data_IF_776173146255
#
_entry.id   IF_776173146255
#
_cell.length_a   1.000
_cell.length_b   1.000
_cell.length_c   1.000
_cell.angle_alpha   90.00
_cell.angle_beta   90.00
_cell.angle_gamma   90.00
#
_symmetry.space_group_name_H-M   'P 1'
#
loop_
_entity.id
_entity.type
_entity.pdbx_description
1 polymer ?
#
# COMPACT_ATOMS: atom_id res chain seq x y z
N UNK A 1 -26.19 0.06 -45.88
CA UNK A 1 -25.44 -1.37 -45.43
C UNK A 1 -23.86 -1.38 -45.89
N UNK A 2 -23.32 -0.14 -46.09
CA UNK A 2 -21.61 -0.16 -46.31
C UNK A 2 -21.34 1.16 -45.11
N UNK A 3 -22.19 1.45 -44.00
CA UNK A 3 -21.84 3.25 -43.44
C UNK A 3 -21.16 2.41 -41.93
N UNK A 4 -21.74 0.91 -41.87
CA UNK A 4 -21.02 0.67 -40.15
C UNK A 4 -19.82 -0.26 -40.21
N UNK A 5 -19.65 -0.58 -41.31
CA UNK A 5 -17.58 -1.43 -41.66
C UNK A 5 -17.04 -0.28 -41.07
N UNK A 6 -16.91 1.17 -41.52
CA UNK A 6 -16.09 1.97 -41.90
C UNK A 6 -15.74 2.28 -39.86
N UNK A 7 -16.60 2.35 -39.40
CA UNK A 7 -16.54 2.54 -38.15
C UNK A 7 -16.04 1.29 -37.17
N UNK A 8 -15.98 0.20 -37.95
CA UNK A 8 -15.16 -1.40 -36.94
C UNK A 8 -13.68 -0.83 -37.85
N UNK A 9 -13.79 -0.71 -38.67
CA UNK A 9 -11.93 -0.66 -39.08
C UNK A 9 -10.98 1.03 -38.36
N UNK A 10 -12.36 1.74 -38.30
CA UNK A 10 -11.91 2.34 -37.28
C UNK A 10 -11.16 2.36 -36.00
N UNK A 11 -11.87 0.96 -35.32
CA UNK A 11 -11.33 0.23 -34.24
C UNK A 11 -10.15 -0.37 -34.29
N UNK A 12 -9.62 -0.23 -35.44
CA UNK A 12 -7.89 -0.64 -35.61
C UNK A 12 -6.91 0.36 -34.49
N UNK A 13 -7.17 0.29 -33.06
CA UNK A 13 -6.85 1.57 -32.50
C UNK A 13 -5.49 0.98 -32.31
N UNK A 14 -4.79 1.46 -32.82
CA UNK A 14 -3.47 2.07 -32.26
C UNK A 14 -2.39 0.53 -32.00
N UNK A 15 -1.77 0.66 -32.36
CA UNK A 15 0.01 -0.17 -31.91
C UNK A 15 -0.09 -0.54 -30.15
N UNK A 16 -1.16 -1.18 -29.60
CA UNK A 16 -0.54 -1.44 -28.72
C UNK A 16 0.41 -2.35 -28.46
N UNK A 17 1.88 -1.66 -27.62
CA UNK A 17 2.72 -2.24 -27.19
C UNK A 17 2.76 -4.16 -26.93
N UNK A 18 3.22 -4.60 -27.53
CA UNK A 18 3.19 -6.29 -27.37
C UNK A 18 4.24 -6.56 -26.32
N UNK A 19 4.03 -7.33 -25.09
CA UNK A 19 4.97 -8.13 -24.39
C UNK A 19 5.13 -9.19 -25.03
N UNK A 20 5.80 -10.37 -24.49
CA UNK A 20 5.75 -12.00 -24.72
C UNK A 20 6.13 -12.45 -23.44
N UNK A 21 5.09 -13.36 -23.10
CA UNK A 21 5.01 -13.70 -21.42
C UNK A 21 5.35 -15.20 -21.92
N UNK A 22 6.05 -16.09 -21.48
CA UNK A 22 6.51 -17.41 -21.37
C UNK A 22 5.45 -18.44 -20.23
N UNK A 23 4.82 -19.67 -21.07
CA UNK A 23 3.75 -19.77 -20.57
C UNK A 23 3.92 -21.78 -20.77
N UNK A 24 4.60 -22.46 -20.39
CA UNK A 24 4.90 -23.97 -20.15
C UNK A 24 6.25 -24.21 -21.19
N UNK A 25 7.23 -23.13 -21.18
CA UNK A 25 8.60 -22.82 -21.93
C UNK A 25 7.66 -22.45 -23.27
N UNK A 26 7.08 -22.28 -23.93
CA UNK A 26 6.52 -21.87 -25.08
C UNK A 26 5.96 -20.06 -24.43
N UNK A 27 6.13 -19.24 -25.38
CA UNK A 27 6.19 -17.53 -25.52
C UNK A 27 4.82 -17.32 -26.30
N UNK A 28 4.00 -16.26 -25.75
CA UNK A 28 2.41 -15.56 -26.00
C UNK A 28 2.61 -14.25 -25.98
N UNK A 29 2.63 -13.72 -27.70
CA UNK A 29 2.16 -12.56 -27.57
C UNK A 29 1.01 -11.88 -26.74
N UNK A 30 1.22 -10.70 -25.47
CA UNK A 30 0.18 -10.06 -24.71
C UNK A 30 0.33 -8.83 -24.85
N UNK A 31 -0.89 -7.95 -25.06
CA UNK A 31 -1.28 -7.25 -24.52
C UNK A 31 -0.46 -6.61 -22.97
N UNK A 32 -0.19 -5.30 -23.15
CA UNK A 32 0.51 -4.58 -22.24
C UNK A 32 -0.60 -4.86 -20.84
N UNK A 33 -2.18 -4.89 -20.48
CA UNK A 33 -2.86 -4.79 -19.53
C UNK A 33 -2.76 -6.14 -19.14
N UNK A 34 -2.98 -7.16 -20.36
CA UNK A 34 -3.07 -8.71 -20.18
C UNK A 34 -1.69 -9.29 -19.10
N UNK A 35 -0.68 -8.47 -19.36
CA UNK A 35 0.58 -8.68 -19.16
C UNK A 35 0.50 -8.69 -16.97
N UNK A 36 -0.20 -7.32 -16.76
CA UNK A 36 -0.29 -6.82 -15.62
C UNK A 36 -1.16 -7.74 -15.12
N UNK A 37 -2.30 -8.05 -15.50
CA UNK A 37 -3.42 -8.99 -15.05
C UNK A 37 -3.25 -10.66 -14.41
N UNK A 38 -2.01 -11.36 -15.75
CA UNK A 38 -1.56 -12.63 -15.92
C UNK A 38 -0.59 -12.46 -14.53
N UNK A 39 0.15 -11.58 -14.16
CA UNK A 39 1.27 -11.53 -13.43
C UNK A 39 0.48 -10.55 -11.80
N UNK A 40 -0.62 -10.69 -11.64
CA UNK A 40 -1.10 -9.92 -10.32
C UNK A 40 -0.39 -8.44 -10.19
N UNK A 41 0.21 -7.76 -11.25
CA UNK A 41 0.73 -6.33 -11.01
C UNK A 41 -0.02 -5.31 -11.43
N UNK A 42 -0.10 -4.30 -10.58
CA UNK A 42 -0.66 -3.18 -10.95
C UNK A 42 0.14 -2.09 -11.74
N UNK A 43 -0.45 -1.68 -12.74
CA UNK A 43 0.03 -0.72 -13.59
C UNK A 43 0.36 0.18 -13.14
N UNK A 44 0.42 0.76 -12.06
CA UNK A 44 1.24 1.94 -10.93
C UNK A 44 2.67 0.97 -10.03
N UNK A 45 2.68 0.52 -9.79
CA UNK A 45 4.46 -0.23 -9.49
C UNK A 45 5.24 -1.04 -11.05
N UNK A 46 4.59 -1.00 -11.94
CA UNK A 46 5.19 -1.07 -13.35
C UNK A 46 5.44 0.25 -13.59
N UNK A 47 4.58 1.33 -13.41
CA UNK A 47 5.14 2.78 -14.15
C UNK A 47 6.10 3.25 -13.24
N UNK A 48 6.37 2.93 -12.06
CA UNK A 48 7.24 3.57 -10.88
C UNK A 48 8.22 3.14 -11.42
N UNK A 49 8.29 1.66 -11.31
CA UNK A 49 9.88 1.10 -11.69
C UNK A 49 10.34 1.48 -12.99
N UNK A 50 9.41 1.59 -14.01
CA UNK A 50 9.62 2.38 -15.57
C UNK A 50 10.15 3.61 -15.19
N UNK A 51 9.83 4.65 -14.53
CA UNK A 51 10.44 5.93 -13.86
C UNK A 51 11.24 5.89 -13.13
N UNK A 52 11.66 5.21 -12.07
CA UNK A 52 13.07 5.08 -11.27
C UNK A 52 13.92 4.35 -12.30
N UNK A 53 13.95 3.41 -12.92
CA UNK A 53 14.91 3.04 -14.28
C UNK A 53 15.20 4.10 -15.32
N UNK A 54 14.64 4.73 -15.67
CA UNK A 54 14.62 6.17 -16.73
C UNK A 54 15.71 7.37 -16.31
N UNK A 55 15.38 7.33 -14.62
CA UNK A 55 15.95 8.25 -13.79
C UNK A 55 17.49 7.64 -13.18
N UNK A 56 17.56 6.70 -13.59
CA UNK A 56 18.73 5.81 -12.71
C UNK A 56 18.99 5.81 -11.28
N UNK A 57 17.55 5.92 -10.98
CA UNK A 57 17.51 5.81 -9.33
C UNK A 57 16.90 4.52 -9.25
N UNK A 58 16.97 4.08 -7.84
CA UNK A 58 16.38 2.24 -7.16
C UNK A 58 14.90 3.20 -6.98
N UNK A 59 14.12 2.10 -7.62
CA UNK A 59 12.33 2.18 -7.02
C UNK A 59 12.17 2.10 -5.70
N UNK A 60 11.56 3.73 -5.06
CA UNK A 60 11.21 3.66 -3.68
C UNK A 60 10.18 2.77 -3.29
N UNK A 61 10.74 2.68 -1.81
CA UNK A 61 9.89 1.55 -1.28
C UNK A 61 8.12 1.97 -1.55
N UNK A 62 7.09 1.22 -1.15
CA UNK A 62 6.08 1.65 -1.15
C UNK A 62 5.36 2.61 0.44
N UNK A 63 5.04 4.03 0.26
CA UNK A 63 5.44 4.70 1.07
C UNK A 63 3.50 5.19 1.58
N UNK A 64 3.01 4.18 0.74
CA UNK A 64 1.41 4.66 1.99
C UNK A 64 1.60 4.10 3.04
N UNK A 65 0.26 4.77 3.63
CA UNK A 65 0.21 5.15 5.27
C UNK A 65 1.22 5.68 5.93
N UNK A 66 2.47 6.74 5.21
CA UNK A 66 3.22 7.41 5.50
C UNK A 66 3.29 9.25 5.57
N UNK A 67 1.90 9.41 5.33
CA UNK A 67 1.92 10.45 4.51
C UNK A 67 1.77 11.76 6.21
N UNK A 68 2.69 12.61 5.89
CA UNK A 68 2.99 13.90 7.18
C UNK A 68 1.73 14.45 7.45
N UNK A 69 0.90 14.94 6.31
CA UNK A 69 -0.66 15.61 6.90
C UNK A 69 -1.35 14.57 7.44
N UNK A 70 -1.87 14.63 8.97
CA UNK A 70 -2.51 14.44 9.67
C UNK A 70 -3.12 15.42 10.41
N UNK A 71 -4.17 15.63 9.93
CA UNK A 71 -4.70 16.92 10.78
C UNK A 71 -5.19 16.56 11.86
N UNK A 72 -5.64 15.78 12.03
CA UNK A 72 -6.42 14.98 13.17
C UNK A 72 -5.30 14.42 14.30
N UNK A 73 -4.26 14.71 14.04
CA UNK A 73 -2.64 14.34 14.88
C UNK A 73 -2.78 15.06 16.14
N UNK A 74 -2.62 14.02 17.15
CA UNK A 74 -3.03 15.04 18.56
C UNK A 74 -1.53 15.87 18.76
N UNK A 75 -1.15 16.95 19.09
CA UNK A 75 -0.05 17.25 19.62
C UNK A 75 0.96 16.50 20.45
N UNK A 76 2.06 16.61 20.38
CA UNK A 76 2.78 15.75 21.05
C UNK A 76 2.62 16.11 22.90
N UNK A 77 2.71 17.39 23.05
CA UNK A 77 2.72 18.06 24.28
C UNK A 77 1.40 17.28 25.09
N UNK A 78 0.54 17.38 24.17
CA UNK A 78 -0.86 16.88 24.81
C UNK A 78 -0.57 15.44 25.16
N UNK A 79 -0.15 14.57 23.81
CA UNK A 79 0.36 12.87 23.87
C UNK A 79 1.05 13.14 25.14
N UNK A 80 2.04 13.60 25.65
CA UNK A 80 2.86 13.43 27.02
C UNK A 80 2.45 13.69 28.48
N UNK A 81 1.49 14.75 28.09
CA UNK A 81 0.28 15.01 29.33
C UNK A 81 -0.35 13.90 29.61
N UNK A 82 -0.79 13.48 29.14
CA UNK A 82 -1.70 11.87 29.04
C UNK A 82 -0.99 11.33 29.59
N UNK A 83 0.17 10.87 28.89
CA UNK A 83 1.18 9.79 29.64
C UNK A 83 1.31 10.18 30.64
N UNK A 84 1.89 11.26 31.70
CA UNK A 84 2.23 11.54 32.68
C UNK A 84 0.92 11.26 33.23
N UNK A 85 -0.17 11.92 33.01
CA UNK A 85 -0.89 11.48 33.84
C UNK A 85 -1.66 10.21 34.45
N UNK A 86 -1.12 9.19 33.08
CA UNK A 86 -1.61 7.87 33.22
C UNK A 86 -0.39 7.37 33.96
N UNK A 87 1.06 7.49 34.14
CA UNK A 87 1.97 7.39 34.88
C UNK A 87 2.46 7.70 36.17
N UNK A 88 1.03 9.11 36.68
CA UNK A 88 0.62 9.33 37.70
C UNK A 88 0.12 7.74 38.74
N UNK A 89 -0.74 7.16 38.72
CA UNK A 89 -1.66 6.53 39.03
C UNK A 89 -0.76 5.21 39.16
N UNK A 90 -0.45 4.93 40.90
CA UNK A 90 -0.03 3.44 41.52
C UNK A 90 -0.60 2.19 40.39
N UNK A 91 0.12 1.82 40.14
CA UNK A 91 0.15 0.52 39.61
C UNK A 91 -0.16 -0.29 40.35
N UNK A 92 -1.43 -1.42 40.06
CA UNK A 92 -1.72 -2.74 40.90
C UNK A 92 -1.37 -3.51 39.95
N UNK A 93 -1.13 -4.58 40.36
CA UNK A 93 -1.13 -6.23 40.04
C UNK A 93 -2.10 -6.37 40.32
N UNK A 94 -2.86 -6.67 39.12
CA UNK A 94 -4.22 -7.10 38.75
C UNK A 94 -4.17 -8.71 39.19
N UNK A 95 -5.54 -9.84 39.98
CA UNK A 95 -5.26 -11.23 39.71
C UNK A 95 -5.13 -11.50 38.01
N UNK A 96 -5.59 -11.13 36.86
CA UNK A 96 -5.54 -11.54 35.90
C UNK A 96 -4.12 -11.11 35.28
N UNK A 97 -3.49 -10.25 35.89
CA UNK A 97 -1.51 -9.89 35.46
C UNK A 97 -0.97 -10.68 35.17
N UNK A 98 -1.06 -11.65 33.76
CA UNK A 98 0.23 -12.77 33.54
C UNK A 98 1.51 -12.52 33.86
N UNK A 99 2.16 -13.19 34.93
CA UNK A 99 3.29 -13.08 34.74
C UNK A 99 4.55 -12.63 34.70
N UNK A 100 4.62 -12.24 33.27
CA UNK A 100 5.07 -12.08 32.07
C UNK A 100 5.09 -10.25 31.64
N UNK A 101 3.84 -9.72 32.77
CA UNK A 101 3.78 -8.42 32.71
C UNK A 101 4.49 -7.75 33.50
N UNK A 102 5.60 -7.11 32.12
CA UNK A 102 7.00 -6.28 32.89
C UNK A 102 6.28 -4.35 33.08
N UNK A 103 5.29 -4.48 34.11
CA UNK A 103 4.46 -3.41 34.49
C UNK A 103 3.88 -2.40 33.38
N UNK A 104 3.28 -3.38 32.60
CA UNK A 104 2.31 -2.90 31.67
C UNK A 104 0.83 -2.83 32.03
N UNK A 105 0.47 -1.17 32.61
CA UNK A 105 -0.84 -1.04 32.70
C UNK A 105 -1.94 -1.83 33.35
N UNK A 106 -2.42 -1.59 33.96
CA UNK A 106 -3.59 -1.93 35.07
C UNK A 106 -4.11 -0.90 35.76
N UNK A 107 -5.11 -0.11 35.58
CA UNK A 107 -5.25 1.09 36.59
C UNK A 107 -6.70 0.04 36.98
N UNK A 108 -6.57 0.05 38.00
CA UNK A 108 -8.01 -0.62 39.29
C UNK A 108 -8.28 0.67 39.37
N UNK A 109 -9.50 1.67 38.74
CA UNK A 109 -10.16 3.04 39.55
C UNK A 109 -10.74 2.60 40.71
N UNK A 110 -10.68 2.44 42.09
CA UNK A 110 -11.97 2.40 42.94
C UNK A 110 -12.88 3.24 42.76
N UNK A 111 -13.72 3.27 43.25
CA UNK A 111 -14.88 3.87 43.63
C UNK A 111 -15.36 4.25 45.04
#
# INVERSE_FOLDING_TARGET
>A
MLLENEAELKREKKKKFISNIKVNEQEYPVYKNAMWAIHGITKFRVENIAKSLKSNIMPQPDMRGRHLNRPNKIPENVVRTIDDHIRSFTRRSSHYSRGKNNGRYTTCWQS
#
